data_IF_209490875475
#
_entry.id   IF_209490875475
#
_cell.length_a   1.000
_cell.length_b   1.000
_cell.length_c   1.000
_cell.angle_alpha   90.00
_cell.angle_beta   90.00
_cell.angle_gamma   90.00
#
_symmetry.space_group_name_H-M   'P 1'
#
loop_
_entity.id
_entity.type
_entity.pdbx_description
1 polymer ?
#
# COMPACT_ATOMS: atom_id res chain seq x y z
N UNK A 1 -6.70 -9.78 -1.65
CA UNK A 1 -5.53 -9.38 -2.34
C UNK A 1 -4.99 -7.47 -2.26
N UNK A 2 -5.37 -6.85 -1.55
CA UNK A 2 -5.86 -5.49 -1.42
C UNK A 2 -4.99 -4.97 -0.34
N UNK A 3 -3.42 -4.61 -0.70
CA UNK A 3 -2.68 -4.49 0.29
C UNK A 3 -2.87 -3.23 0.95
N UNK A 4 -2.46 -3.24 2.18
CA UNK A 4 -2.70 -1.50 3.25
C UNK A 4 -2.70 -0.53 2.46
N UNK A 5 -1.67 -0.10 1.78
CA UNK A 5 -1.59 1.08 0.90
C UNK A 5 -2.54 1.87 0.34
N UNK A 6 -3.22 0.75 -0.51
CA UNK A 6 -4.40 0.74 -1.71
C UNK A 6 -6.24 1.14 -0.87
N UNK A 7 -6.05 0.69 0.74
CA UNK A 7 -7.08 1.02 1.46
C UNK A 7 -6.90 2.60 2.42
N UNK A 8 -5.84 2.96 2.64
CA UNK A 8 -5.38 4.53 2.63
C UNK A 8 -5.39 5.39 1.94
N UNK A 9 -4.92 5.49 0.64
CA UNK A 9 -5.36 6.26 -0.34
C UNK A 9 -6.69 6.27 -0.88
N UNK A 10 -7.88 5.42 -0.40
CA UNK A 10 -9.21 5.96 -0.49
C UNK A 10 -9.85 6.68 0.87
N UNK A 11 -9.17 6.10 1.63
CA UNK A 11 -9.97 6.69 3.31
C UNK A 11 -9.47 8.34 2.75
N UNK A 12 -7.87 8.56 2.51
CA UNK A 12 -7.28 10.06 2.59
C UNK A 12 -8.43 10.75 0.91
N UNK A 13 -8.64 10.05 -0.25
CA UNK A 13 -9.27 10.59 -1.17
C UNK A 13 -10.74 11.14 -0.57
N UNK A 14 -11.37 10.26 0.10
CA UNK A 14 -12.90 10.21 0.72
C UNK A 14 -13.08 11.27 1.40
N UNK A 15 -11.74 12.18 1.97
CA UNK A 15 -11.93 13.50 3.29
C UNK A 15 -11.25 14.89 2.03
N UNK A 16 -11.27 14.82 1.04
CA UNK A 16 -10.18 15.31 0.12
C UNK A 16 -10.89 16.72 -0.60
N UNK A 17 -10.43 17.74 -1.02
CA UNK A 17 -11.06 18.63 -1.94
C UNK A 17 -11.16 17.98 -3.34
N UNK A 18 -12.14 18.48 -3.93
CA UNK A 18 -12.89 17.90 -5.34
C UNK A 18 -11.22 17.75 -6.25
N UNK A 19 -10.65 18.49 -6.40
CA UNK A 19 -9.02 18.68 -7.45
C UNK A 19 -8.50 17.37 -6.64
N UNK A 20 -8.14 17.58 -5.11
CA UNK A 20 -7.33 16.32 -4.84
C UNK A 20 -7.91 14.81 -5.16
N UNK A 21 -9.40 14.61 -4.70
CA UNK A 21 -9.71 13.80 -4.43
C UNK A 21 -9.57 12.83 -6.12
N UNK A 22 -9.69 13.81 -7.31
CA UNK A 22 -9.50 13.14 -8.61
C UNK A 22 -8.27 12.74 -8.76
N UNK A 23 -7.00 13.58 -8.19
CA UNK A 23 -5.86 13.24 -8.10
C UNK A 23 -5.44 12.05 -7.85
N UNK A 24 -5.49 11.75 -6.55
CA UNK A 24 -5.53 9.99 -5.31
C UNK A 24 -6.76 9.77 -6.30
N UNK A 25 -7.69 9.48 -6.82
CA UNK A 25 -8.08 8.21 -7.40
C UNK A 25 -7.52 7.89 -8.63
N UNK A 26 -6.73 9.16 -9.36
CA UNK A 26 -5.92 8.61 -10.46
C UNK A 26 -4.66 8.01 -10.40
N UNK A 27 -4.20 8.63 -8.97
CA UNK A 27 -2.94 7.83 -8.73
C UNK A 27 -3.35 6.06 -7.94
N UNK A 28 -3.97 6.14 -7.54
CA UNK A 28 -4.74 4.27 -7.23
C UNK A 28 -4.75 3.40 -8.39
N UNK A 29 -5.28 4.11 -9.68
CA UNK A 29 -5.42 3.15 -10.57
C UNK A 29 -3.91 2.78 -11.14
N UNK A 30 -3.16 4.02 -11.08
CA UNK A 30 -1.61 3.20 -11.24
C UNK A 30 -0.81 2.05 -10.62
N UNK A 31 -1.22 2.90 -9.15
CA UNK A 31 -0.58 1.67 -8.10
C UNK A 31 -0.90 0.49 -8.02
N UNK A 32 -2.32 -0.01 -8.50
CA UNK A 32 -2.62 -1.27 -8.65
C UNK A 32 -2.31 -1.69 -10.18
N UNK A 33 -1.83 -1.34 -10.99
CA UNK A 33 -1.32 -1.76 -11.78
C UNK A 33 0.45 -2.30 -11.51
N UNK A 34 1.32 -0.80 -10.52
CA UNK A 34 2.07 -1.24 -10.42
C UNK A 34 2.66 -2.41 -9.61
N UNK A 35 1.87 -2.57 -8.41
CA UNK A 35 1.67 -3.98 -7.91
C UNK A 35 1.72 -5.09 -8.26
N UNK A 36 0.94 -5.22 -9.45
CA UNK A 36 0.73 -7.11 -10.20
C UNK A 36 2.04 -6.78 -11.11
N UNK A 37 2.69 -5.59 -11.57
CA UNK A 37 4.15 -5.57 -12.41
C UNK A 37 5.28 -6.02 -11.32
N UNK A 38 5.10 -5.64 -10.00
CA UNK A 38 6.60 -6.53 -9.25
C UNK A 38 6.30 -7.36 -9.05
N UNK A 39 4.88 -8.41 -8.61
CA UNK A 39 4.77 -9.31 -8.36
C UNK A 39 4.94 -10.47 -10.08
N UNK A 40 4.59 -9.97 -10.71
CA UNK A 40 5.49 -10.81 -11.90
C UNK A 40 6.64 -10.47 -12.10
N UNK A 41 7.34 -9.53 -11.68
CA UNK A 41 8.51 -9.38 -11.93
C UNK A 41 9.61 -10.51 -10.79
N UNK A 42 8.90 -10.28 -9.62
CA UNK A 42 9.02 -11.57 -8.37
C UNK A 42 9.54 -12.63 -9.21
N UNK A 43 8.40 -13.08 -9.44
CA UNK A 43 8.53 -14.20 -10.16
C UNK A 43 9.09 -14.90 -11.17
N UNK A 44 9.41 -14.09 -12.04
CA UNK A 44 10.34 -14.20 -13.48
C UNK A 44 11.87 -14.18 -12.82
N UNK A 45 11.76 -13.41 -11.73
CA UNK A 45 13.68 -13.41 -11.50
C UNK A 45 13.82 -14.49 -10.08
N UNK A 46 12.87 -15.07 -9.78
CA UNK A 46 12.64 -16.04 -8.94
C UNK A 46 13.04 -17.13 -9.34
N UNK A 47 12.17 -17.00 -10.81
CA UNK A 47 11.99 -18.54 -11.51
C UNK A 47 10.98 -19.65 -10.45
N UNK A 48 10.14 -19.29 -9.88
CA UNK A 48 9.14 -19.93 -9.08
C UNK A 48 8.24 -18.86 -8.34
N UNK A 49 7.19 -19.45 -7.53
CA UNK A 49 6.53 -18.94 -6.72
C UNK A 49 7.03 -18.13 -5.46
N UNK A 50 6.67 -16.92 -5.09
CA UNK A 50 7.16 -15.85 -3.94
C UNK A 50 6.11 -15.83 -2.75
N UNK A 51 5.33 -17.15 -3.03
CA UNK A 51 4.14 -16.43 -1.77
C UNK A 51 4.76 -16.75 -0.10
N UNK A 52 5.82 -17.18 -0.16
CA UNK A 52 6.16 -17.42 1.23
C UNK A 52 7.11 -16.07 1.51
N UNK A 53 7.75 -15.48 0.52
CA UNK A 53 8.50 -13.87 0.83
C UNK A 53 7.05 -12.88 1.45
N UNK A 54 6.30 -13.16 0.39
CA UNK A 54 4.98 -12.31 0.13
C UNK A 54 4.39 -12.19 1.77
N UNK A 55 3.99 -13.04 2.05
CA UNK A 55 3.73 -13.49 3.50
C UNK A 55 4.44 -13.48 4.13
N UNK A 56 5.92 -13.17 4.31
CA UNK A 56 7.17 -12.99 5.30
C UNK A 56 6.59 -11.30 5.37
N UNK A 57 6.64 -10.37 4.21
CA UNK A 57 6.48 -8.92 3.55
C UNK A 57 5.31 -8.47 4.14
N UNK A 58 3.82 -9.07 3.90
CA UNK A 58 2.44 -8.61 4.96
C UNK A 58 2.57 -8.52 6.07
N UNK A 59 3.37 -9.68 6.68
CA UNK A 59 3.11 -9.38 8.19
C UNK A 59 4.27 -7.97 8.78
N UNK A 60 4.67 -7.57 8.03
CA UNK A 60 5.58 -7.37 8.64
C UNK A 60 4.83 -5.60 8.48
N UNK A 61 4.38 -5.41 6.64
CA UNK A 61 3.80 -4.21 6.55
C UNK A 61 2.53 -3.85 7.38
N UNK A 62 1.43 -5.18 7.81
CA UNK A 62 0.98 -4.90 8.52
C UNK A 62 0.85 -4.77 9.91
N UNK A 63 2.01 -4.82 10.66
CA UNK A 63 2.99 -4.29 11.74
C UNK A 63 3.15 -3.25 11.47
N UNK A 64 3.59 -2.54 10.18
CA UNK A 64 4.01 -0.98 10.40
C UNK A 64 3.16 -0.14 10.38
N UNK A 65 1.87 -0.78 9.92
CA UNK A 65 0.22 0.11 9.46
C UNK A 65 -0.43 0.21 10.95
N UNK A 66 -0.06 -0.92 12.09
CA UNK A 66 -0.95 -1.64 13.10
C UNK A 66 -1.06 -0.44 14.59
N UNK A 67 0.93 -0.39 14.42
CA UNK A 67 1.84 -0.09 15.51
C UNK A 67 2.04 1.98 15.29
N UNK A 68 1.90 2.11 16.74
CA UNK A 68 2.04 3.70 16.42
C UNK A 68 3.45 4.16 15.85
N UNK A 69 3.26 5.17 15.33
CA UNK A 69 4.36 5.92 14.94
C UNK A 69 4.37 7.63 15.35
N UNK A 70 5.91 8.01 15.40
CA UNK A 70 6.15 9.70 15.67
C UNK A 70 5.85 10.62 15.08
N UNK A 71 5.61 10.12 13.55
CA UNK A 71 5.46 11.28 12.33
C UNK A 71 4.45 10.42 11.64
N UNK A 72 3.67 11.68 11.31
CA UNK A 72 2.65 11.35 10.16
C UNK A 72 3.01 11.64 8.71
N UNK A 73 3.19 10.22 8.41
CA UNK A 73 3.13 10.35 6.74
C UNK A 73 2.61 9.68 5.94
N UNK A 74 2.39 9.43 4.97
CA UNK A 74 1.95 8.32 4.28
C UNK A 74 2.16 6.82 3.97
N UNK A 75 2.73 6.22 4.63
CA UNK A 75 3.35 4.87 5.31
C UNK A 75 3.36 4.98 6.65
N UNK A 76 3.11 5.75 7.38
CA UNK A 76 3.00 6.02 9.03
C UNK A 76 1.95 4.88 9.33
N UNK A 77 2.58 4.16 10.67
CA UNK A 77 1.36 3.84 11.58
C UNK A 77 0.46 5.37 12.33
N UNK A 78 -0.34 5.24 13.25
CA UNK A 78 -0.81 6.17 13.45
C UNK A 78 -0.41 6.60 14.52
N UNK A 79 -0.34 7.99 14.17
CA UNK A 79 0.70 9.12 15.34
C UNK A 79 -0.62 8.78 16.72
N UNK A 80 0.41 8.61 17.65
CA UNK A 80 -0.74 8.49 19.15
C UNK A 80 -0.97 10.11 19.38
N UNK A 81 -2.02 10.60 19.45
CA UNK A 81 -2.75 11.63 20.13
C UNK A 81 -1.87 12.32 21.53
#
# INVERSE_FOLDING_TARGET
ADGGAGQRQRHQAENLDEKLAEFYSSLLKSEARHYQDYLKLAVQANGGPVDDRVETFMEIDKRLIEEPDTEFRFHSGPVAA
#
